data_IF_698450791978
#
_entry.id   IF_698450791978
#
_cell.length_a   1.000
_cell.length_b   1.000
_cell.length_c   1.000
_cell.angle_alpha   90.00
_cell.angle_beta   90.00
_cell.angle_gamma   90.00
#
_symmetry.space_group_name_H-M   'P 1'
#
loop_
_entity.id
_entity.type
_entity.pdbx_description
1 polymer ?
#
# COMPACT_ATOMS: atom_id res chain seq x y z
N UNK A 1 11.79 23.67 16.76
CA UNK A 1 13.20 23.17 16.35
C UNK A 1 12.67 21.81 16.01
N UNK A 2 11.43 21.50 15.24
CA UNK A 2 11.29 20.16 14.73
C UNK A 2 10.93 19.74 13.49
N UNK A 3 10.02 20.85 12.49
CA UNK A 3 10.39 20.91 10.83
C UNK A 3 12.13 20.78 10.51
N UNK A 4 12.69 21.58 11.19
CA UNK A 4 14.59 21.53 11.31
C UNK A 4 14.64 21.04 10.69
N UNK A 5 14.66 19.47 11.64
CA UNK A 5 15.04 18.05 11.41
C UNK A 5 14.72 17.60 10.15
N UNK A 6 13.10 17.27 9.55
CA UNK A 6 13.12 16.89 8.36
C UNK A 6 14.10 17.68 7.65
N UNK A 7 13.60 18.93 7.46
CA UNK A 7 14.38 20.03 6.12
C UNK A 7 16.04 19.15 6.52
N UNK A 8 17.09 19.49 7.45
CA UNK A 8 18.03 18.92 7.47
C UNK A 8 18.50 17.77 6.71
N UNK A 9 17.64 16.94 7.27
CA UNK A 9 17.50 15.28 6.66
C UNK A 9 17.41 15.69 5.26
N UNK A 10 16.68 16.48 4.63
CA UNK A 10 15.82 16.10 3.05
C UNK A 10 17.02 16.55 2.50
N UNK A 11 17.60 17.96 2.90
CA UNK A 11 18.58 18.89 2.10
C UNK A 11 19.61 17.95 1.76
N UNK A 12 19.67 16.55 2.56
CA UNK A 12 21.08 15.95 1.87
C UNK A 12 20.82 15.52 1.24
N UNK A 13 19.75 15.37 0.08
CA UNK A 13 19.43 14.18 -0.64
C UNK A 13 19.48 14.32 -2.14
N UNK A 14 20.56 14.07 -2.93
CA UNK A 14 20.17 13.97 -4.20
C UNK A 14 19.16 14.31 -4.76
N UNK A 15 18.43 13.60 -4.60
CA UNK A 15 17.11 13.51 -5.26
C UNK A 15 15.95 13.99 -5.07
N UNK A 16 16.44 15.17 -4.14
CA UNK A 16 15.21 16.30 -3.21
C UNK A 16 14.26 16.76 -4.35
N UNK A 17 14.89 17.50 -5.03
CA UNK A 17 13.81 18.10 -6.01
C UNK A 17 12.82 17.69 -6.55
N UNK A 18 12.76 16.28 -7.25
CA UNK A 18 12.48 15.20 -7.16
C UNK A 18 11.34 14.63 -6.59
N UNK A 19 11.43 14.49 -5.60
CA UNK A 19 10.72 13.80 -4.48
C UNK A 19 10.11 15.42 -3.87
N UNK A 20 9.87 16.85 -3.89
CA UNK A 20 9.08 17.57 -3.72
C UNK A 20 8.84 17.87 -4.94
N UNK A 21 8.87 17.88 -6.32
CA UNK A 21 8.00 18.06 -7.23
C UNK A 21 7.24 16.99 -7.11
N UNK A 22 7.46 15.60 -6.77
CA UNK A 22 6.38 14.65 -6.39
C UNK A 22 5.39 14.87 -5.80
N UNK A 23 6.26 15.17 -4.26
CA UNK A 23 5.38 15.15 -3.02
C UNK A 23 5.54 16.79 -2.46
N UNK A 24 4.56 18.43 -2.81
CA UNK A 24 5.14 18.82 -2.83
C UNK A 24 4.38 19.59 -1.48
N UNK A 25 3.67 19.07 -0.69
CA UNK A 25 3.14 19.02 0.80
C UNK A 25 3.96 18.18 1.70
N UNK A 26 5.15 17.81 1.40
CA UNK A 26 6.04 16.89 2.31
C UNK A 26 6.51 17.67 3.28
N UNK A 27 7.52 19.34 3.05
CA UNK A 27 7.78 20.30 4.11
C UNK A 27 6.66 20.46 5.10
N UNK A 28 5.27 20.16 4.90
CA UNK A 28 4.24 20.67 5.88
C UNK A 28 3.54 19.44 6.38
N UNK A 29 3.97 18.42 6.07
CA UNK A 29 3.35 17.15 6.69
C UNK A 29 3.16 16.81 7.69
N UNK A 30 3.85 17.52 8.79
CA UNK A 30 4.30 17.08 10.51
C UNK A 30 2.86 18.63 10.86
N UNK A 31 2.58 19.12 9.93
CA UNK A 31 1.47 20.45 10.24
C UNK A 31 -0.02 19.83 10.67
N UNK A 32 -0.31 18.98 10.17
CA UNK A 32 -1.40 17.87 9.98
C UNK A 32 -1.70 16.68 9.99
N UNK A 33 -2.80 15.74 10.69
CA UNK A 33 -2.66 14.60 10.89
C UNK A 33 -2.46 13.65 10.09
N UNK A 34 -1.57 12.10 9.57
CA UNK A 34 -0.81 12.14 9.13
C UNK A 34 -0.81 10.36 9.27
N UNK A 35 -0.89 9.69 8.53
CA UNK A 35 -0.88 7.77 8.93
C UNK A 35 -1.75 7.76 9.67
N UNK A 36 -2.26 8.14 10.88
CA UNK A 36 -3.65 7.55 11.54
C UNK A 36 -4.28 8.84 12.60
N UNK A 37 -5.48 8.65 13.07
CA UNK A 37 -5.40 9.98 14.17
C UNK A 37 -4.75 10.51 15.28
N UNK A 38 -4.60 9.30 15.78
CA UNK A 38 -3.43 8.86 16.93
C UNK A 38 -1.87 9.05 16.89
N UNK A 39 -2.03 9.10 15.63
CA UNK A 39 -0.56 9.58 15.83
C UNK A 39 0.63 10.87 16.28
N UNK A 40 1.03 10.87 17.00
CA UNK A 40 1.66 12.06 17.80
C UNK A 40 2.95 12.36 16.40
N UNK A 41 3.40 13.34 16.62
CA UNK A 41 4.25 14.28 15.45
C UNK A 41 5.72 14.00 15.79
N UNK A 42 6.19 13.76 16.90
CA UNK A 42 7.32 13.26 17.23
C UNK A 42 7.79 11.89 16.37
N UNK A 43 6.48 10.95 16.43
CA UNK A 43 6.21 9.44 15.84
C UNK A 43 6.28 9.63 14.77
N UNK A 44 5.90 10.82 14.09
CA UNK A 44 5.39 10.93 12.75
C UNK A 44 6.64 10.67 12.13
N UNK A 45 7.43 12.31 12.61
CA UNK A 45 8.78 12.71 12.06
C UNK A 45 9.63 11.88 11.65
N UNK A 46 9.67 10.57 12.68
CA UNK A 46 10.90 9.72 12.89
C UNK A 46 10.49 8.56 11.85
N UNK A 47 9.31 8.07 11.56
CA UNK A 47 8.67 7.62 10.38
C UNK A 47 8.88 8.22 9.32
N UNK A 48 8.82 9.42 8.75
CA UNK A 48 9.19 10.50 7.66
C UNK A 48 11.04 9.91 7.32
N UNK A 49 11.49 10.09 8.53
CA UNK A 49 13.05 10.17 8.23
C UNK A 49 13.02 8.83 8.15
N UNK A 50 12.65 7.71 8.65
CA UNK A 50 12.82 6.15 8.44
C UNK A 50 12.80 5.60 7.18
N UNK A 51 11.36 5.97 6.90
CA UNK A 51 11.00 5.65 5.32
C UNK A 51 11.58 6.06 4.23
N UNK A 52 12.08 7.13 3.66
CA UNK A 52 12.90 7.87 2.64
C UNK A 52 14.24 7.18 2.43
N UNK A 53 14.93 7.05 4.01
CA UNK A 53 16.04 6.24 4.28
C UNK A 53 16.38 5.13 4.02
N UNK A 54 14.75 4.33 4.54
CA UNK A 54 15.07 2.45 4.02
C UNK A 54 14.54 3.27 2.41
N UNK A 55 13.66 3.65 1.59
CA UNK A 55 13.35 3.75 0.14
C UNK A 55 14.78 4.01 -0.50
N UNK A 56 15.18 4.90 -0.12
CA UNK A 56 16.74 5.21 -0.69
C UNK A 56 17.38 3.99 -0.68
N UNK A 57 17.48 3.37 0.27
CA UNK A 57 18.76 2.08 0.83
C UNK A 57 18.40 0.86 -0.36
N UNK A 58 16.98 0.71 -0.42
CA UNK A 58 16.09 -0.50 -0.86
C UNK A 58 16.64 -0.11 -2.19
N UNK A 59 15.96 0.64 -3.07
CA UNK A 59 15.60 0.82 -4.09
C UNK A 59 17.48 1.20 -4.87
N UNK A 60 17.60 0.81 -6.11
CA UNK A 60 18.46 1.12 -6.88
C UNK A 60 18.24 3.13 -6.98
N UNK A 61 19.10 3.28 -8.31
CA UNK A 61 19.11 5.00 -8.34
C UNK A 61 17.86 5.19 -9.92
N UNK A 62 18.11 3.77 -10.70
CA UNK A 62 17.21 4.03 -11.86
C UNK A 62 15.60 3.49 -11.00
N UNK A 63 15.37 2.61 -10.05
CA UNK A 63 14.31 2.41 -9.59
C UNK A 63 13.63 3.59 -8.58
N UNK A 64 14.83 4.40 -8.30
CA UNK A 64 13.86 5.93 -7.55
C UNK A 64 13.50 6.40 -8.43
N UNK A 65 13.88 6.70 -9.68
CA UNK A 65 13.36 7.59 -10.37
C UNK A 65 12.18 6.58 -10.85
N UNK A 66 11.96 5.57 -11.35
CA UNK A 66 10.75 5.13 -11.82
C UNK A 66 10.01 5.14 -10.41
N UNK A 67 9.98 4.86 -9.45
CA UNK A 67 9.32 4.83 -8.55
C UNK A 67 8.51 6.59 -8.23
N UNK A 68 9.76 7.59 -8.19
CA UNK A 68 9.18 9.15 -7.80
C UNK A 68 8.82 9.51 -9.39
N UNK A 69 8.39 9.12 -10.43
CA UNK A 69 7.85 8.95 -11.98
C UNK A 69 6.21 9.62 -11.27
N UNK A 70 5.34 9.18 -12.31
CA UNK A 70 3.79 9.82 -12.83
C UNK A 70 3.86 8.64 -13.00
N UNK A 71 4.32 7.17 -13.33
CA UNK A 71 4.53 6.19 -13.78
C UNK A 71 3.78 4.71 -12.26
N UNK A 72 5.21 5.42 -11.72
CA UNK A 72 5.69 4.60 -10.71
C UNK A 72 6.81 3.38 -11.25
N UNK A 73 7.53 2.36 -10.10
CA UNK A 73 8.31 1.35 -10.35
C UNK A 73 7.38 0.38 -10.68
N UNK A 74 7.15 -0.37 -11.90
CA UNK A 74 6.47 -1.80 -12.20
C UNK A 74 7.44 -2.82 -11.34
N UNK A 75 6.24 -3.68 -10.24
CA UNK A 75 7.04 -4.57 -9.60
C UNK A 75 5.79 -5.90 -10.02
N UNK A 76 5.21 -6.10 -10.91
CA UNK A 76 4.72 -7.35 -12.21
C UNK A 76 3.93 -7.14 -12.48
N UNK A 77 3.59 -8.10 -14.03
CA UNK A 77 2.35 -7.65 -14.70
C UNK A 77 2.12 -9.30 -14.93
N UNK A 78 0.47 -9.14 -14.81
CA UNK A 78 0.25 -10.48 -15.15
C UNK A 78 -0.99 -10.24 -16.33
N UNK A 79 -1.26 -11.43 -17.07
CA UNK A 79 -2.63 -11.93 -17.57
C UNK A 79 -3.52 -11.87 -16.74
N UNK A 80 -5.09 -11.69 -17.21
CA UNK A 80 -6.27 -12.11 -16.80
C UNK A 80 -6.34 -13.23 -17.38
N UNK A 81 -7.68 -13.62 -17.12
CA UNK A 81 -8.54 -14.50 -18.00
C UNK A 81 -9.10 -14.46 -19.24
N UNK A 82 -8.72 -13.28 -19.53
CA UNK A 82 -9.04 -12.65 -20.72
C UNK A 82 -7.89 -12.21 -21.66
N UNK A 83 -7.20 -12.35 -21.37
CA UNK A 83 -5.72 -12.04 -21.86
C UNK A 83 -5.44 -10.59 -22.33
N UNK A 84 -6.42 -9.34 -20.87
CA UNK A 84 -5.83 -8.04 -20.66
C UNK A 84 -4.43 -8.33 -19.76
N UNK A 85 -4.00 -7.60 -20.09
CA UNK A 85 -2.39 -7.19 -19.45
C UNK A 85 -2.48 -6.35 -18.19
N UNK A 86 -2.59 -6.70 -16.82
CA UNK A 86 -2.61 -5.46 -15.65
C UNK A 86 -1.33 -5.71 -15.00
N UNK A 87 -1.46 -4.58 -14.56
CA UNK A 87 -0.19 -4.69 -13.59
C UNK A 87 0.17 -3.87 -12.49
N UNK A 88 0.95 -3.98 -11.50
CA UNK A 88 1.29 -3.45 -10.27
C UNK A 88 2.44 -2.78 -10.29
N UNK A 89 2.30 -1.33 -9.69
CA UNK A 89 3.43 -0.40 -9.50
C UNK A 89 2.84 0.25 -8.15
N UNK A 90 5.00 -0.04 -7.92
CA UNK A 90 4.74 0.92 -6.37
C UNK A 90 5.13 2.69 -6.81
N UNK A 91 4.55 3.44 -6.33
CA UNK A 91 4.33 4.92 -6.54
C UNK A 91 4.13 5.66 -5.26
N UNK A 92 4.47 6.99 -5.48
CA UNK A 92 4.42 7.70 -4.39
C UNK A 92 2.99 9.05 -5.12
N UNK A 93 1.94 8.87 -4.12
CA UNK A 93 0.79 9.89 -4.84
C UNK A 93 0.50 10.61 -3.89
N UNK A 94 0.32 12.23 -4.28
CA UNK A 94 0.36 13.05 -3.92
C UNK A 94 -1.30 13.05 -3.22
N UNK A 95 -2.44 12.43 -3.72
CA UNK A 95 -3.55 12.48 -2.99
C UNK A 95 -3.37 11.62 -2.22
N UNK A 96 -2.90 10.65 -1.82
CA UNK A 96 -2.66 9.52 -0.39
C UNK A 96 -1.87 10.08 0.62
N UNK A 97 -1.63 11.48 0.53
CA UNK A 97 -0.59 11.82 1.26
C UNK A 97 -0.96 12.70 2.57
N UNK A 98 -2.03 11.73 3.09
CA UNK A 98 -2.02 11.52 4.50
C UNK A 98 -2.52 10.08 5.15
N UNK A 99 -2.49 9.73 4.16
CA UNK A 99 -2.27 8.18 4.33
C UNK A 99 -0.91 7.37 4.48
N UNK A 100 -0.21 7.96 4.59
CA UNK A 100 1.25 7.52 3.91
C UNK A 100 2.15 8.03 3.08
N UNK A 101 3.32 7.77 2.75
CA UNK A 101 4.32 8.07 1.57
C UNK A 101 4.52 7.36 0.52
N UNK A 102 4.44 6.15 0.28
CA UNK A 102 4.24 4.65 -0.78
C UNK A 102 2.85 4.14 -0.96
N UNK A 103 2.90 3.96 -2.09
CA UNK A 103 2.02 3.31 -2.52
C UNK A 103 1.89 2.23 -3.71
N UNK A 104 1.21 0.74 -2.97
CA UNK A 104 0.96 -0.13 -4.67
C UNK A 104 -0.05 -0.14 -5.59
N UNK A 105 -0.40 0.17 -6.53
CA UNK A 105 -1.81 0.52 -7.01
C UNK A 105 -1.46 -0.73 -8.10
N UNK A 106 -2.77 -1.52 -8.38
CA UNK A 106 -2.92 -2.42 -9.16
C UNK A 106 -3.50 -1.07 -10.25
N UNK A 107 -3.26 -1.40 -11.65
CA UNK A 107 -3.94 -0.85 -12.63
C UNK A 107 -4.23 -2.05 -14.00
N UNK A 108 -5.56 -1.69 -14.85
CA UNK A 108 -5.67 -2.43 -15.71
C UNK A 108 -4.84 -1.80 -17.11
N UNK A 109 -5.25 -2.55 -18.37
CA UNK A 109 -4.92 -2.32 -19.35
C UNK A 109 -4.81 -0.73 -20.05
N UNK A 110 -5.38 0.29 -19.47
CA UNK A 110 -6.14 1.23 -19.43
C UNK A 110 -4.99 2.36 -18.16
N UNK A 111 -4.32 1.52 -17.69
CA UNK A 111 -3.93 2.25 -16.72
C UNK A 111 -4.50 2.89 -15.42
N UNK A 112 -6.12 2.38 -15.44
CA UNK A 112 -6.71 3.06 -14.28
C UNK A 112 -6.58 2.01 -13.15
N UNK A 113 -6.78 3.12 -12.23
CA UNK A 113 -5.85 2.46 -10.78
C UNK A 113 -7.18 1.74 -10.46
N UNK A 114 -7.42 0.21 -10.08
CA UNK A 114 -8.64 -0.39 -9.72
C UNK A 114 -8.71 -0.56 -7.96
N UNK A 115 -7.19 -0.72 -7.17
CA UNK A 115 -7.04 -0.70 -6.18
C UNK A 115 -5.94 -0.15 -5.70
N UNK A 116 -5.46 0.75 -4.26
CA UNK A 116 -4.41 0.91 -3.61
C UNK A 116 -4.16 0.73 -2.58
N UNK A 117 -2.73 0.35 -2.14
CA UNK A 117 -2.74 0.56 -0.54
C UNK A 117 -1.56 1.24 -0.33
N UNK A 118 -2.13 1.98 0.82
CA UNK A 118 -0.60 3.24 1.13
C UNK A 118 0.09 3.15 2.13
N UNK A 119 1.12 2.85 2.30
CA UNK A 119 1.99 2.87 3.47
C UNK A 119 2.99 3.81 3.86
N UNK A 120 3.57 3.65 4.71
CA UNK A 120 5.00 4.38 5.43
C UNK A 120 5.37 3.23 6.47
N UNK A 121 7.18 3.46 6.08
CA UNK A 121 7.88 2.25 6.98
C UNK A 121 8.49 3.00 7.82
N UNK A 122 8.38 2.43 9.19
CA UNK A 122 8.28 3.31 10.29
C UNK A 122 9.21 2.20 11.48
N UNK A 123 9.32 2.71 12.72
CA UNK A 123 9.97 1.48 13.59
C UNK A 123 8.79 1.59 15.02
N UNK A 124 7.57 1.16 14.34
CA UNK A 124 6.53 0.53 15.26
C UNK A 124 6.88 -0.02 16.75
N UNK A 125 6.78 0.56 17.87
CA UNK A 125 7.59 -0.34 18.99
C UNK A 125 8.49 -0.87 18.87
N UNK A 126 9.34 -0.19 18.20
CA UNK A 126 10.97 -0.81 17.91
C UNK A 126 11.32 -1.46 16.96
N UNK A 127 10.46 -2.01 16.65
CA UNK A 127 10.32 -3.36 15.01
C UNK A 127 9.83 -2.37 14.21
N UNK A 128 10.65 -2.94 12.77
CA UNK A 128 11.13 -2.84 11.56
C UNK A 128 9.60 -3.11 11.12
N UNK A 129 8.60 -2.35 10.68
CA UNK A 129 7.24 -2.19 10.77
C UNK A 129 6.94 -1.46 9.24
N UNK A 130 5.85 -2.41 8.23
CA UNK A 130 5.01 -1.54 7.39
C UNK A 130 4.21 -0.97 7.67
N UNK A 131 3.72 -0.12 7.89
CA UNK A 131 2.27 0.83 8.62
C UNK A 131 1.59 0.95 7.58
N UNK A 132 0.31 0.42 6.85
CA UNK A 132 -0.31 0.91 6.00
C UNK A 132 -1.74 1.85 6.30
N UNK A 133 -2.01 3.07 6.15
CA UNK A 133 -2.68 4.36 6.45
C UNK A 133 -3.99 4.17 5.67
N UNK A 134 -3.83 3.42 4.65
CA UNK A 134 -4.93 3.31 3.24
C UNK A 134 -5.03 2.58 2.85
N UNK A 135 -6.36 1.89 2.59
CA UNK A 135 -6.47 0.87 1.18
C UNK A 135 -7.78 1.02 0.57
N UNK A 136 -8.19 1.62 -0.54
CA UNK A 136 -9.06 2.07 -1.17
C UNK A 136 -9.15 1.17 -2.85
N UNK A 137 -10.55 0.76 -3.09
CA UNK A 137 -10.55 0.35 -4.27
C UNK A 137 -10.27 1.31 -5.77
N UNK A 138 -11.03 1.35 -6.82
CA UNK A 138 -10.81 1.88 -7.34
C UNK A 138 -11.90 3.92 -7.64
N UNK A 139 -10.79 4.37 -7.89
CA UNK A 139 -11.82 5.73 -7.61
C UNK A 139 -13.12 6.12 -8.02
N UNK A 140 -14.23 6.99 -7.21
CA UNK A 140 -15.14 7.14 -7.71
C UNK A 140 -16.25 7.31 -8.95
N UNK A 141 -15.21 8.06 -9.75
CA UNK A 141 -15.19 7.82 -11.11
C UNK A 141 -15.29 6.77 -11.75
N UNK A 142 -14.86 5.69 -11.24
CA UNK A 142 -14.52 4.38 -11.97
C UNK A 142 -15.95 3.62 -11.99
N UNK A 143 -16.35 3.29 -13.10
CA UNK A 143 -17.77 2.93 -13.05
C UNK A 143 -17.68 1.13 -12.17
N UNK A 144 -18.71 0.95 -12.03
CA UNK A 144 -18.91 -0.14 -10.44
C UNK A 144 -18.81 -1.48 -11.56
N UNK A 145 -19.31 -1.72 -12.87
CA UNK A 145 -19.07 -2.81 -14.15
C UNK A 145 -17.87 -2.85 -14.10
N UNK A 146 -16.89 -1.84 -13.82
CA UNK A 146 -15.18 -1.76 -14.37
C UNK A 146 -14.76 -2.87 -13.38
N UNK A 147 -14.98 -2.32 -12.18
CA UNK A 147 -14.71 -3.18 -10.76
C UNK A 147 -15.01 -4.57 -10.69
N UNK A 148 -16.21 -5.05 -11.27
CA UNK A 148 -16.99 -6.23 -11.49
C UNK A 148 -15.69 -7.05 -12.49
N UNK A 149 -16.01 -6.04 -13.62
CA UNK A 149 -15.24 -7.07 -14.71
C UNK A 149 -13.47 -7.43 -14.68
N UNK A 150 -13.23 -6.57 -13.85
CA UNK A 150 -12.08 -6.98 -13.33
C UNK A 150 -11.62 -7.90 -12.51
N UNK A 151 -12.14 -7.76 -11.19
CA UNK A 151 -12.85 -9.01 -10.36
C UNK A 151 -12.86 -10.29 -11.04
N UNK A 152 -14.04 -10.44 -12.47
CA UNK A 152 -14.32 -11.48 -12.99
C UNK A 152 -12.87 -11.60 -13.51
N UNK A 153 -12.17 -11.23 -14.11
CA UNK A 153 -11.13 -11.03 -15.61
C UNK A 153 -10.13 -11.91 -14.09
N UNK A 154 -9.33 -11.39 -13.31
CA UNK A 154 -8.61 -12.09 -12.20
C UNK A 154 -9.42 -13.06 -11.55
N UNK A 155 -10.24 -13.84 -12.16
CA UNK A 155 -10.52 -15.07 -11.80
C UNK A 155 -11.27 -15.42 -10.19
N UNK A 156 -12.40 -14.45 -9.98
CA UNK A 156 -12.87 -13.56 -8.85
C UNK A 156 -12.12 -13.24 -7.82
N UNK A 157 -10.78 -12.71 -8.02
CA UNK A 157 -9.80 -11.92 -6.68
C UNK A 157 -10.56 -10.62 -7.31
N UNK A 158 -10.59 -10.05 -5.75
CA UNK A 158 -10.76 -8.51 -5.81
C UNK A 158 -9.05 -8.17 -6.09
N UNK A 159 -9.46 -6.78 -6.48
CA UNK A 159 -8.15 -6.09 -7.20
C UNK A 159 -7.36 -5.52 -5.96
N UNK A 160 -8.24 -5.34 -4.51
CA UNK A 160 -7.62 -5.53 -3.29
C UNK A 160 -6.54 -6.71 -2.64
N UNK A 161 -7.01 -7.72 -2.40
CA UNK A 161 -6.65 -8.52 -2.41
C UNK A 161 -5.02 -8.89 -3.00
N UNK A 162 -5.38 -8.72 -4.41
CA UNK A 162 -3.93 -9.01 -5.24
C UNK A 162 -2.79 -8.03 -5.03
N UNK A 163 -3.30 -6.30 -4.35
CA UNK A 163 -2.38 -4.99 -4.05
C UNK A 163 -2.06 -5.96 -2.91
N UNK A 164 -2.47 -6.68 -1.50
CA UNK A 164 -2.44 -6.83 -0.42
C UNK A 164 -1.33 -7.87 -0.34
N UNK A 165 -1.43 -8.56 -1.34
CA UNK A 165 -0.04 -10.32 -1.26
C UNK A 165 1.26 -9.26 -2.29
N UNK A 166 0.84 -8.19 -3.01
CA UNK A 166 2.29 -7.45 -3.90
C UNK A 166 2.87 -6.64 -2.05
N UNK A 167 2.26 -6.17 -1.54
CA UNK A 167 2.73 -5.43 -0.35
C UNK A 167 2.91 -6.36 0.82
N UNK A 168 2.62 -7.50 0.87
CA UNK A 168 3.09 -8.79 1.82
C UNK A 168 5.10 -9.00 1.72
N UNK A 169 4.72 -9.36 -0.10
CA UNK A 169 6.24 -9.51 -0.90
C UNK A 169 6.78 -8.31 -0.60
N UNK A 170 6.64 -7.18 -0.95
CA UNK A 170 7.37 -6.09 -0.93
C UNK A 170 7.69 -6.05 0.56
N UNK A 171 6.54 -6.19 1.85
CA UNK A 171 7.08 -5.78 3.49
C UNK A 171 8.35 -7.44 3.98
N UNK A 172 7.91 -8.56 2.73
CA UNK A 172 9.42 -9.32 2.82
C UNK A 172 10.88 -9.25 2.57
N UNK A 173 10.48 -8.37 1.58
CA UNK A 173 11.80 -7.88 1.07
C UNK A 173 12.57 -6.89 1.11
N UNK A 174 11.50 -6.11 2.05
CA UNK A 174 11.92 -4.54 3.33
C UNK A 174 12.32 -5.53 4.66
N UNK A 175 12.26 -7.08 4.66
CA UNK A 175 12.60 -7.01 6.19
C UNK A 175 11.77 -6.50 7.06
N UNK A 176 10.34 -6.65 6.80
CA UNK A 176 9.77 -6.17 8.06
C UNK A 176 9.22 -6.85 8.82
N UNK A 177 9.16 -7.05 10.46
CA UNK A 177 8.70 -7.82 10.93
C UNK A 177 7.55 -7.82 11.36
N UNK A 178 6.91 -6.59 10.93
CA UNK A 178 5.23 -6.27 11.20
C UNK A 178 4.84 -5.68 10.23
N UNK A 179 3.54 -6.27 9.75
CA UNK A 179 2.51 -5.16 8.73
C UNK A 179 1.01 -4.93 10.15
N UNK A 180 1.36 -3.82 9.81
CA UNK A 180 0.56 -2.82 10.68
C UNK A 180 -0.76 -1.92 9.60
N UNK A 181 -1.72 -2.20 10.53
CA UNK A 181 -2.74 -1.07 9.63
C UNK A 181 -3.63 -0.66 10.57
N UNK A 182 -4.35 0.66 9.72
CA UNK A 182 -5.45 1.39 10.39
C UNK A 182 -6.72 0.87 10.26
N UNK A 183 -7.79 1.17 11.77
CA UNK A 183 -8.98 0.29 11.56
C UNK A 183 -9.61 1.29 11.04
N UNK A 184 -11.37 1.16 10.78
CA UNK A 184 -12.01 2.59 10.58
C UNK A 184 -12.53 3.22 11.55
N UNK A 185 -11.77 3.41 12.81
CA UNK A 185 -11.51 4.35 13.82
C UNK A 185 -10.71 5.41 13.90
N UNK A 186 -8.87 4.37 13.72
CA UNK A 186 -7.95 4.73 13.69
C UNK A 186 -7.90 5.78 12.16
N UNK A 187 -8.80 5.66 11.74
CA UNK A 187 -8.58 6.33 9.91
C UNK A 187 -8.26 7.84 9.63
N UNK A 188 -7.19 8.53 9.28
CA UNK A 188 -6.55 9.96 9.52
C UNK A 188 -7.40 11.04 9.26
N UNK A 189 -8.76 10.58 8.31
CA UNK A 189 -9.96 11.52 8.23
C UNK A 189 -11.10 11.22 9.30
N UNK A 190 -10.58 10.54 10.07
CA UNK A 190 -11.85 10.55 11.35
C UNK A 190 -11.62 11.69 12.24
N UNK A 191 -10.11 12.22 12.02
CA UNK A 191 -9.67 13.85 12.78
C UNK A 191 -10.22 14.87 12.24
N UNK A 192 -10.77 15.45 13.91
CA UNK A 192 -11.59 16.82 13.60
C UNK A 192 -11.32 17.66 12.41
N UNK A 193 -9.68 17.82 12.19
CA UNK A 193 -9.36 18.66 11.03
C UNK A 193 -10.21 18.46 9.81
N UNK A 194 -10.62 17.03 9.69
CA UNK A 194 -11.50 16.91 8.33
C UNK A 194 -12.97 16.27 8.00
N UNK A 195 -13.23 16.51 9.08
CA UNK A 195 -14.97 16.38 9.36
C UNK A 195 -15.79 16.87 8.04
N UNK A 196 -15.55 17.88 7.59
CA UNK A 196 -15.90 18.01 6.34
C UNK A 196 -16.44 17.06 4.98
N UNK A 197 -15.29 15.85 5.38
CA UNK A 197 -14.92 14.78 4.19
C UNK A 197 -15.80 13.07 4.96
N UNK A 198 -16.63 13.29 6.57
CA UNK A 198 -16.75 12.39 6.97
C UNK A 198 -17.30 10.94 5.98
N UNK A 199 -18.23 11.56 5.21
CA UNK A 199 -19.47 11.02 4.26
C UNK A 199 -18.88 10.48 2.86
N UNK A 200 -17.55 10.04 2.84
CA UNK A 200 -16.67 9.62 1.88
C UNK A 200 -16.26 8.48 1.91
N UNK A 201 -15.86 7.78 3.23
CA UNK A 201 -15.64 6.68 3.92
C UNK A 201 -16.13 5.39 3.30
N UNK A 202 -16.04 5.04 2.58
CA UNK A 202 -17.37 3.50 1.74
C UNK A 202 -16.12 2.57 2.09
N UNK A 203 -14.98 2.77 2.48
CA UNK A 203 -14.08 0.89 2.87
C UNK A 203 -13.86 0.87 4.12
N UNK A 204 -14.86 -0.85 4.57
CA UNK A 204 -14.68 -1.39 6.04
C UNK A 204 -13.72 -1.90 5.64
N UNK A 205 -12.57 -1.19 6.45
CA UNK A 205 -11.33 -1.61 7.36
C UNK A 205 -11.20 -2.93 7.53
N UNK A 206 -11.73 -2.74 8.66
CA UNK A 206 -11.23 -3.61 9.66
C UNK A 206 -12.44 -5.11 9.05
N UNK A 207 -13.66 -5.71 8.33
CA UNK A 207 -13.72 -6.34 8.19
C UNK A 207 -12.81 -6.73 6.95
N UNK A 208 -12.17 -6.38 6.50
CA UNK A 208 -11.37 -6.34 5.31
C UNK A 208 -9.86 -7.03 6.40
N UNK A 209 -8.98 -6.40 6.71
CA UNK A 209 -8.25 -6.91 7.90
C UNK A 209 -8.24 -8.32 8.83
N UNK A 210 -9.62 -8.58 9.34
CA UNK A 210 -10.37 -9.66 9.84
C UNK A 210 -10.35 -10.89 8.79
N UNK A 211 -11.40 -10.43 7.46
CA UNK A 211 -10.82 -11.83 6.28
C UNK A 211 -9.48 -12.20 6.10
N UNK A 212 -8.25 -11.28 6.57
CA UNK A 212 -6.97 -11.86 6.40
C UNK A 212 -6.46 -12.53 6.94
N UNK A 213 -7.04 -12.57 8.23
CA UNK A 213 -6.43 -13.57 9.54
C UNK A 213 -5.83 -12.22 11.00
N UNK A 214 -6.20 -10.90 9.95
CA UNK A 214 -5.82 -9.33 11.18
C UNK A 214 -6.18 -9.24 12.68
N UNK A 215 -5.57 -9.05 13.81
CA UNK A 215 -5.74 -9.28 14.82
C UNK A 215 -5.58 -7.81 15.50
N UNK A 216 -6.92 -6.95 16.13
CA UNK A 216 -7.10 -5.91 16.41
C UNK A 216 -6.08 -5.81 17.59
N UNK A 217 -5.23 -4.95 17.84
CA UNK A 217 -4.22 -4.20 18.68
C UNK A 217 -5.07 -2.90 19.49
N UNK A 218 -3.66 -2.68 20.71
CA UNK A 218 -4.06 -1.36 21.27
C UNK A 218 -3.90 -0.31 19.97
N UNK A 219 -4.63 1.00 20.40
CA UNK A 219 -4.35 2.14 19.60
C UNK A 219 -5.09 1.81 18.14
N UNK A 220 -6.29 0.93 18.38
CA UNK A 220 -7.45 0.72 17.04
C UNK A 220 -6.63 0.39 15.53
N UNK A 221 -5.57 -0.37 15.73
CA UNK A 221 -4.75 -0.73 14.62
C UNK A 221 -5.29 -2.65 14.79
N UNK A 222 -4.78 -2.58 13.57
CA UNK A 222 -4.84 -4.28 13.39
C UNK A 222 -3.16 -4.60 12.63
N UNK A 223 -2.97 -5.80 13.72
CA UNK A 223 -1.66 -6.81 13.38
C UNK A 223 -1.97 -7.56 12.24
N UNK A 224 -1.43 -7.67 10.96
CA UNK A 224 -1.67 -8.87 9.62
C UNK A 224 -0.69 -9.47 9.92
N UNK A 225 -0.82 -10.43 9.23
CA UNK A 225 0.26 -11.53 8.73
C UNK A 225 1.23 -11.21 7.86
N UNK A 226 2.07 -11.19 7.79
CA UNK A 226 3.40 -11.13 6.98
C UNK A 226 3.50 -11.97 5.45
N UNK A 227 3.07 -12.75 5.78
CA UNK A 227 1.92 -13.69 4.43
C UNK A 227 0.96 -14.40 5.12
N UNK A 228 -0.74 -13.92 3.47
CA UNK A 228 -1.76 -14.33 4.03
C UNK A 228 -1.58 -15.99 3.85
N UNK A 229 -2.79 -16.07 4.46
CA UNK A 229 -2.52 -17.94 4.46
C UNK A 229 -3.28 -18.29 3.48
N UNK A 230 -3.34 -19.00 2.47
CA UNK A 230 -4.20 -19.94 1.80
C UNK A 230 -4.86 -20.75 2.06
N UNK A 231 -6.15 -21.21 1.57
CA UNK A 231 -7.31 -22.14 2.02
C UNK A 231 -6.50 -23.47 1.21
N UNK A 232 -5.92 -24.82 1.94
CA UNK A 232 -5.75 -25.95 1.33
C UNK A 232 -6.80 -26.51 0.13
N UNK A 233 -6.33 -27.33 -0.89
CA UNK A 233 -7.46 -27.96 -1.29
C UNK A 233 -8.56 -28.64 -1.00
N UNK A 234 -8.24 -29.76 0.39
CA UNK A 234 -8.80 -30.07 1.00
C UNK A 234 -10.24 -29.20 1.25
N UNK A 235 -9.61 -28.00 2.28
CA UNK A 235 -11.05 -27.30 2.28
C UNK A 235 -12.07 -26.51 1.35
N UNK A 236 -11.47 -26.78 0.32
CA UNK A 236 -12.22 -26.40 -0.65
C UNK A 236 -12.83 -27.35 -1.46
N UNK A 237 -14.13 -26.95 -1.52
CA UNK A 237 -15.23 -27.67 -2.22
C UNK A 237 -14.54 -27.62 -3.39
N UNK A 238 -14.94 -29.40 -4.17
CA UNK A 238 -14.10 -29.95 -5.18
C UNK A 238 -14.68 -29.15 -6.80
N UNK A 239 -15.77 -28.43 -6.77
CA UNK A 239 -16.26 -27.68 -7.61
C UNK A 239 -15.53 -26.38 -7.94
N UNK A 240 -15.06 -26.05 -6.77
CA UNK A 240 -14.47 -25.05 -6.75
C UNK A 240 -12.95 -24.57 -6.76
N UNK A 241 -12.46 -25.94 -6.74
CA UNK A 241 -11.05 -25.96 -6.56
C UNK A 241 -10.02 -25.08 -8.28
N UNK A 242 -10.78 -25.84 -9.13
CA UNK A 242 -10.18 -25.34 -10.21
C UNK A 242 -9.79 -23.33 -10.74
N UNK A 243 -10.97 -22.76 -9.68
CA UNK A 243 -11.43 -21.67 -9.96
C UNK A 243 -10.05 -21.24 -8.94
N UNK A 244 -9.91 -21.66 -8.03
CA UNK A 244 -8.76 -21.09 -6.71
C UNK A 244 -7.97 -21.36 -7.12
N UNK A 245 -7.03 -22.59 -8.07
CA UNK A 245 -5.98 -23.07 -8.57
C UNK A 245 -5.59 -21.72 -9.27
N UNK A 246 -6.78 -21.28 -10.31
CA UNK A 246 -6.34 -19.98 -11.15
C UNK A 246 -5.97 -18.76 -10.03
N UNK A 247 -6.59 -18.76 -9.28
CA UNK A 247 -6.41 -17.52 -7.98
C UNK A 247 -4.92 -17.41 -7.98
N UNK A 248 -4.60 -18.65 -7.05
CA UNK A 248 -3.21 -19.10 -6.59
C UNK A 248 -2.30 -18.78 -7.72
N UNK A 249 -2.44 -19.29 -9.09
CA UNK A 249 -1.32 -19.22 -9.60
C UNK A 249 -1.12 -17.68 -10.21
N UNK A 250 -2.23 -16.96 -10.24
CA UNK A 250 -1.57 -15.26 -10.49
C UNK A 250 -0.99 -14.82 -9.64
N UNK A 251 -1.62 -14.99 -8.24
CA UNK A 251 -1.26 -14.50 -6.73
C UNK A 251 0.08 -15.25 -6.85
N UNK A 252 0.66 -16.25 -7.39
CA UNK A 252 2.31 -16.97 -7.36
C UNK A 252 3.03 -15.97 -8.12
N UNK A 253 2.68 -15.50 -9.95
CA UNK A 253 3.33 -15.06 -9.93
C UNK A 253 3.49 -13.48 -9.92
N UNK A 254 2.61 -13.21 -9.06
CA UNK A 254 2.90 -11.56 -8.06
C UNK A 254 3.98 -11.74 -7.39
N UNK A 255 3.88 -13.19 -6.50
CA UNK A 255 4.86 -13.59 -5.52
C UNK A 255 6.14 -13.79 -5.98
N UNK A 256 6.30 -14.48 -7.19
CA UNK A 256 7.46 -14.56 -7.75
C UNK A 256 8.31 -12.95 -8.32
N UNK A 257 7.63 -12.05 -9.05
CA UNK A 257 7.80 -11.09 -9.55
C UNK A 257 7.91 -10.21 -8.78
N UNK A 258 7.57 -9.54 -7.56
CA UNK A 258 7.75 -8.46 -6.77
C UNK A 258 9.40 -8.70 -6.17
N UNK A 259 9.68 -9.59 -5.45
CA UNK A 259 11.16 -9.86 -4.64
C UNK A 259 11.84 -9.32 -6.35
N UNK A 260 11.90 -10.18 -7.25
CA UNK A 260 12.57 -10.22 -8.36
C UNK A 260 12.73 -9.20 -8.76
N UNK A 261 11.83 -7.81 -8.92
CA UNK A 261 12.44 -6.32 -8.93
C UNK A 261 13.34 -5.53 -8.17
N UNK A 262 13.82 -6.28 -7.34
CA UNK A 262 14.47 -5.31 -6.04
C UNK A 262 15.93 -6.09 -6.11
N UNK A 263 16.40 -7.19 -6.50
CA UNK A 263 17.34 -8.32 -6.38
C UNK A 263 18.34 -7.36 -7.28
N UNK A 264 19.74 -7.53 -6.65
CA UNK A 264 20.47 -6.93 -7.46
C UNK A 264 21.59 -7.83 -8.05
#
# INVERSE_FOLDING_TARGET
>A
MRPAKLLTNLTQWPELNTLLARQPRLPIRLHRPYMAVNIKRDFALDALCFHYQQMRQLLSREQQVSYLSQYGLNLAKFETKTGELFQLDLVSLVSLDKEGESTIVVRDAQLRILAEITFTLCRFNQQCTLFIGGLQGAANDVPHEIIQQATKACHGLFPKRIVMEALCQFAQVFQAEKIIAVSNDAHVYRSWRYMDKKTQMHADYDAFWESLGGKRIKGNYYALPLAIARKSEAEIASKKRAEYRRRYALLDSVVEQVPATFKR
#
